data_IF_322742687722
#
_entry.id   IF_322742687722
#
_cell.length_a   1.000
_cell.length_b   1.000
_cell.length_c   1.000
_cell.angle_alpha   90.00
_cell.angle_beta   90.00
_cell.angle_gamma   90.00
#
_symmetry.space_group_name_H-M   'P 1'
#
loop_
_entity.id
_entity.type
_entity.pdbx_description
1 polymer ?
#
# COMPACT_ATOMS: atom_id res chain seq x y z
N UNK A 1 26.26 39.15 -7.02
CA UNK A 1 25.93 37.44 -6.63
C UNK A 1 24.36 37.41 -6.90
N UNK A 2 23.45 37.02 -7.42
CA UNK A 2 21.94 36.49 -7.47
C UNK A 2 22.12 35.33 -6.17
N UNK A 3 20.88 36.23 -5.17
CA UNK A 3 20.17 35.37 -4.29
C UNK A 3 19.83 34.15 -4.46
N UNK A 4 19.92 33.06 -3.75
CA UNK A 4 19.33 31.65 -4.06
C UNK A 4 17.76 32.43 -3.96
N UNK A 5 16.72 31.77 -5.02
CA UNK A 5 15.56 31.63 -4.76
C UNK A 5 14.81 30.31 -4.04
N UNK A 6 14.53 30.39 -2.94
CA UNK A 6 14.49 29.22 -2.58
C UNK A 6 12.81 28.78 -2.96
N UNK A 7 13.21 27.36 -3.64
CA UNK A 7 11.41 27.12 -4.50
C UNK A 7 10.47 27.05 -3.34
N UNK A 8 9.69 27.86 -3.86
CA UNK A 8 7.95 27.63 -3.04
C UNK A 8 7.98 26.22 -3.49
N UNK A 9 7.07 25.68 -2.25
CA UNK A 9 6.27 24.57 -2.69
C UNK A 9 5.43 23.67 -3.62
N UNK A 10 5.68 23.21 -4.58
CA UNK A 10 4.57 23.20 -5.66
C UNK A 10 3.55 22.53 -5.08
N UNK A 11 2.53 23.46 -4.94
CA UNK A 11 1.11 23.15 -4.37
C UNK A 11 0.47 21.74 -4.82
N UNK A 12 0.41 20.74 -4.67
CA UNK A 12 0.37 19.25 -4.88
C UNK A 12 -1.32 19.43 -5.33
N UNK A 13 -1.80 18.53 -6.35
CA UNK A 13 -2.93 18.29 -6.61
C UNK A 13 -4.15 17.51 -5.86
N UNK A 14 -4.99 17.84 -5.52
CA UNK A 14 -5.90 17.51 -4.23
C UNK A 14 -5.90 15.69 -4.32
N UNK A 15 -5.87 14.93 -5.39
CA UNK A 15 -5.70 14.23 -5.63
C UNK A 15 -4.57 13.16 -5.40
N UNK A 16 -3.44 13.88 -5.27
CA UNK A 16 -2.20 14.14 -5.05
C UNK A 16 -2.15 13.73 -3.49
N UNK A 17 -2.50 15.01 -2.90
CA UNK A 17 -2.59 15.00 -1.61
C UNK A 17 -3.56 13.82 -0.64
N UNK A 18 -4.24 13.54 -1.35
CA UNK A 18 -5.20 12.28 -0.68
C UNK A 18 -4.34 11.02 -0.78
N UNK A 19 -3.56 10.44 -1.76
CA UNK A 19 -2.85 9.36 -2.08
C UNK A 19 -1.86 9.70 -1.26
N UNK A 20 -1.23 10.92 -1.10
CA UNK A 20 0.16 11.28 0.10
C UNK A 20 -0.53 10.44 1.56
N UNK A 21 -1.87 11.41 2.15
CA UNK A 21 -2.46 10.68 2.93
C UNK A 21 -2.96 9.52 3.41
N UNK A 22 -3.22 8.60 2.87
CA UNK A 22 -2.94 7.06 2.40
C UNK A 22 -1.70 6.51 2.76
N UNK A 23 -0.82 7.04 1.87
CA UNK A 23 -0.23 6.39 2.05
C UNK A 23 0.90 6.71 3.50
N UNK A 24 0.47 7.71 4.01
CA UNK A 24 1.41 7.76 5.11
C UNK A 24 0.98 7.39 6.33
N UNK A 25 -0.10 6.74 5.87
CA UNK A 25 -0.76 5.80 7.49
C UNK A 25 -0.20 4.58 6.85
N UNK A 26 0.06 4.23 6.34
CA UNK A 26 0.41 2.43 5.49
C UNK A 26 -0.36 2.28 4.64
N UNK A 27 -1.11 2.55 4.18
CA UNK A 27 -1.83 1.66 2.72
C UNK A 27 -1.11 1.70 1.65
N UNK A 28 -0.75 0.21 1.05
CA UNK A 28 -0.32 -0.32 0.02
C UNK A 28 -0.42 1.33 -0.90
N UNK A 29 0.66 1.15 -2.15
CA UNK A 29 1.01 2.09 -3.30
C UNK A 29 -0.36 2.04 -4.01
N UNK A 30 -1.11 0.44 -4.15
CA UNK A 30 -2.12 0.12 -5.09
C UNK A 30 -3.59 0.87 -4.11
N UNK A 31 -3.38 0.43 -2.87
CA UNK A 31 -4.36 0.91 -2.04
C UNK A 31 -4.91 2.11 -2.01
N UNK A 32 -3.66 2.85 -1.69
CA UNK A 32 -3.68 4.57 -1.91
C UNK A 32 -4.24 5.26 -2.82
N UNK A 33 -3.65 4.74 -4.33
CA UNK A 33 -3.89 5.33 -5.54
C UNK A 33 -5.48 4.95 -5.50
N UNK A 34 -5.91 3.68 -5.23
CA UNK A 34 -7.82 3.46 -5.57
C UNK A 34 -8.39 4.74 -4.09
N UNK A 35 -7.64 4.86 -3.06
CA UNK A 35 -8.69 5.59 -2.27
C UNK A 35 -8.25 6.89 -2.51
N UNK A 36 -7.14 7.28 -3.38
CA UNK A 36 -7.50 8.97 -3.75
C UNK A 36 -8.36 8.86 -5.68
N UNK A 37 -8.87 7.73 -5.66
CA UNK A 37 -9.59 8.19 -6.48
C UNK A 37 -8.91 7.54 -7.76
N UNK A 38 -7.98 7.12 -7.93
CA UNK A 38 -7.23 6.85 -9.48
C UNK A 38 -7.64 5.00 -9.95
N UNK A 39 -8.02 5.23 -11.15
CA UNK A 39 -8.12 3.77 -11.69
C UNK A 39 -7.43 2.88 -10.81
N UNK A 40 -8.47 1.69 -10.98
CA UNK A 40 -8.18 1.12 -10.04
C UNK A 40 -6.95 -0.40 -10.55
N UNK A 41 -7.25 -0.52 -11.86
CA UNK A 41 -6.62 -0.64 -12.97
C UNK A 41 -5.65 -0.05 -13.09
N UNK A 42 -3.69 -0.48 -12.72
CA UNK A 42 -2.71 0.34 -12.65
C UNK A 42 -2.14 1.09 -11.63
N UNK A 43 -3.35 1.05 -10.61
CA UNK A 43 -3.30 1.47 -9.33
C UNK A 43 -1.77 1.28 -8.79
N UNK A 44 -1.17 -0.20 -8.65
CA UNK A 44 -0.11 -0.08 -8.54
C UNK A 44 1.52 0.48 -8.91
N UNK A 45 1.02 0.54 -10.48
CA UNK A 45 2.11 1.83 -11.12
C UNK A 45 1.91 2.60 -11.65
N UNK A 46 0.76 3.30 -10.98
CA UNK A 46 0.39 4.87 -10.52
C UNK A 46 0.84 5.58 -9.49
N UNK A 47 0.53 4.40 -8.51
CA UNK A 47 1.41 4.23 -7.24
C UNK A 47 2.82 4.36 -7.07
N UNK A 48 3.14 3.60 -7.81
CA UNK A 48 4.96 3.81 -8.11
C UNK A 48 5.21 5.26 -8.70
N UNK A 49 4.48 5.79 -9.86
CA UNK A 49 4.86 7.02 -10.86
C UNK A 49 4.60 8.03 -9.77
N UNK A 50 3.35 8.02 -8.51
CA UNK A 50 2.98 8.92 -7.67
C UNK A 50 4.12 9.42 -7.13
N UNK A 51 5.11 7.89 -6.40
CA UNK A 51 6.01 8.01 -4.97
C UNK A 51 7.41 8.35 -5.93
N UNK A 52 7.88 8.25 -7.51
CA UNK A 52 8.78 8.86 -8.21
C UNK A 52 8.90 9.98 -7.85
N UNK A 53 7.65 11.16 -7.79
CA UNK A 53 7.49 12.44 -7.37
C UNK A 53 8.30 13.08 -5.90
N UNK A 54 9.11 13.87 -6.35
CA UNK A 54 10.17 14.26 -4.48
C UNK A 54 9.09 14.96 -3.63
N UNK A 55 8.03 15.59 -4.49
CA UNK A 55 7.21 16.60 -3.68
C UNK A 55 5.93 15.52 -3.08
N UNK A 56 5.73 14.71 -3.51
CA UNK A 56 4.67 13.69 -2.97
C UNK A 56 5.43 13.32 -2.24
N UNK A 57 6.85 12.45 -2.09
CA UNK A 57 7.11 11.82 -0.76
C UNK A 57 7.70 12.53 -0.06
N UNK A 58 8.02 13.87 0.12
CA UNK A 58 8.21 14.71 1.26
C UNK A 58 6.57 15.16 2.04
N UNK A 59 5.42 15.22 1.27
CA UNK A 59 4.83 15.22 1.90
C UNK A 59 4.13 14.23 2.21
N UNK A 60 4.13 12.76 1.86
CA UNK A 60 4.03 11.62 2.88
C UNK A 60 4.91 11.56 3.75
N UNK A 61 5.93 12.15 3.94
CA UNK A 61 6.88 12.08 5.44
C UNK A 61 6.56 12.77 6.54
N UNK A 62 5.54 13.94 5.80
CA UNK A 62 5.26 15.46 7.07
C UNK A 62 3.93 14.45 7.49
N UNK A 63 3.23 14.28 6.62
CA UNK A 63 1.71 13.44 7.34
C UNK A 63 2.31 12.16 8.21
N UNK A 64 3.28 11.50 8.04
CA UNK A 64 4.21 10.48 8.96
C UNK A 64 3.99 10.67 9.84
N UNK A 65 5.06 11.81 9.95
CA UNK A 65 5.50 12.46 11.22
C UNK A 65 4.42 13.22 12.02
N UNK A 66 3.47 13.98 11.51
CA UNK A 66 2.53 14.40 12.04
C UNK A 66 1.44 13.21 13.12
N UNK A 67 1.13 12.51 11.91
CA UNK A 67 0.56 10.74 12.36
C UNK A 67 1.25 10.26 13.87
N UNK A 68 2.84 9.79 13.30
CA UNK A 68 2.90 9.62 14.81
C UNK A 68 3.64 10.37 16.17
N UNK A 69 3.52 11.95 15.72
CA UNK A 69 3.69 12.51 16.73
C UNK A 69 2.35 12.13 17.58
N UNK A 70 0.69 12.64 16.69
CA UNK A 70 -0.12 12.61 17.35
C UNK A 70 -0.33 11.23 18.26
N UNK A 71 -0.46 10.02 17.54
CA UNK A 71 -0.48 8.69 17.93
C UNK A 71 0.59 8.52 19.18
N UNK A 72 1.82 8.35 19.30
CA UNK A 72 2.47 8.10 20.56
C UNK A 72 2.45 9.10 21.74
N UNK A 73 1.54 10.61 21.83
CA UNK A 73 0.68 10.81 22.45
C UNK A 73 -0.34 9.96 23.30
N UNK A 74 -1.16 9.61 22.17
CA UNK A 74 -2.45 8.48 22.36
C UNK A 74 -2.07 7.23 23.08
N UNK A 75 -0.66 6.60 22.76
CA UNK A 75 -0.35 5.52 22.54
C UNK A 75 0.29 5.68 24.46
N UNK A 76 0.86 6.98 24.71
CA UNK A 76 1.20 7.19 26.02
C UNK A 76 0.78 7.32 27.16
N UNK A 77 -0.78 7.86 26.83
CA UNK A 77 -1.90 7.84 27.49
C UNK A 77 -2.46 6.63 28.02
N UNK A 78 -2.22 5.81 26.70
CA UNK A 78 -3.44 4.37 26.84
C UNK A 78 -3.16 3.51 27.73
N UNK A 79 -1.67 3.75 27.74
CA UNK A 79 0.05 2.90 28.30
C UNK A 79 -0.27 3.54 30.54
N UNK A 80 -1.40 4.61 30.51
CA UNK A 80 -0.86 4.81 31.79
C UNK A 80 -1.80 4.34 32.44
N UNK A 81 -3.11 4.31 31.30
CA UNK A 81 -4.43 4.05 32.19
C UNK A 81 -4.45 2.56 32.31
N UNK A 82 -3.92 1.46 31.29
CA UNK A 82 -3.75 0.21 31.49
C UNK A 82 -3.31 0.14 32.51
N UNK A 83 -1.69 0.92 32.86
CA UNK A 83 -1.10 0.51 34.29
C UNK A 83 -2.21 0.79 35.64
N UNK A 84 -2.96 1.90 35.50
CA UNK A 84 -4.25 1.39 37.22
C UNK A 84 -4.65 0.98 36.46
N UNK A 85 -5.46 -0.09 35.92
CA UNK A 85 -6.12 -1.34 35.39
C UNK A 85 -5.40 -2.53 36.31
N UNK A 86 -4.21 -2.52 35.82
CA UNK A 86 -3.18 -3.85 35.98
C UNK A 86 -3.30 -3.52 37.89
N UNK A 87 -2.70 -2.00 38.48
CA UNK A 87 -2.94 -1.71 40.03
C UNK A 87 -4.78 -2.14 40.52
N UNK A 88 -5.10 -1.59 39.70
CA UNK A 88 -6.67 -2.18 40.61
C UNK A 88 -7.09 -3.58 40.29
N UNK A 89 -6.97 -3.86 39.20
CA UNK A 89 -6.72 -6.32 39.16
C UNK A 89 -6.21 -6.31 40.10
N UNK A 90 -4.77 -5.99 40.57
CA UNK A 90 -4.32 -6.64 41.38
C UNK A 90 -4.57 -6.46 42.92
N UNK A 91 -5.13 -5.18 43.77
CA UNK A 91 -5.47 -4.66 44.71
C UNK A 91 -7.15 -5.83 45.00
N UNK A 92 -7.50 -5.68 43.65
CA UNK A 92 -9.36 -6.73 43.76
C UNK A 92 -8.67 -8.18 43.92
N UNK A 93 -7.73 -8.98 43.87
CA UNK A 93 -6.89 -10.08 43.83
C UNK A 93 -7.59 -10.70 42.39
N UNK A 94 -7.74 -10.34 41.34
CA UNK A 94 -7.87 -10.89 40.03
C UNK A 94 -6.90 -10.74 39.22
N UNK A 95 -6.08 -12.43 39.02
CA UNK A 95 -5.04 -11.92 39.01
C UNK A 95 -4.87 -12.12 37.00
N UNK A 96 -5.97 -12.91 36.73
CA UNK A 96 -6.61 -12.99 35.14
C UNK A 96 -6.43 -11.60 34.03
N UNK A 97 -7.20 -10.77 35.19
CA UNK A 97 -7.78 -9.35 34.97
C UNK A 97 -6.31 -8.61 34.88
N UNK A 98 -5.26 -8.63 35.46
CA UNK A 98 -4.20 -8.15 35.80
C UNK A 98 -3.06 -8.53 34.71
N UNK A 99 -2.72 -10.04 33.82
CA UNK A 99 -2.73 -10.70 33.11
C UNK A 99 -3.19 -10.15 31.93
N UNK A 100 -4.17 -9.96 32.12
CA UNK A 100 -4.83 -9.41 30.35
C UNK A 100 -4.65 -7.95 30.04
N UNK A 101 -4.41 -7.25 31.35
CA UNK A 101 -4.49 -5.85 30.80
C UNK A 101 -2.43 -5.71 30.58
N UNK A 102 -1.60 -6.60 31.31
CA UNK A 102 -0.43 -6.45 30.92
C UNK A 102 -0.13 -6.93 29.45
N UNK A 103 -0.41 -7.58 28.68
CA UNK A 103 -0.40 -8.39 27.81
C UNK A 103 -0.99 -7.23 27.05
N UNK A 104 -1.96 -6.38 27.20
CA UNK A 104 -2.77 -4.94 26.47
C UNK A 104 -1.73 -3.94 26.38
N UNK A 105 -1.09 -3.77 27.34
CA UNK A 105 0.11 -2.83 27.50
C UNK A 105 1.46 -3.11 26.97
N UNK A 106 1.79 -4.31 26.53
CA UNK A 106 2.98 -4.80 26.17
C UNK A 106 2.42 -4.93 24.40
N UNK A 107 1.22 -4.99 24.20
CA UNK A 107 0.84 -4.72 22.64
C UNK A 107 0.96 -3.62 22.31
N UNK A 108 0.50 -2.37 23.03
CA UNK A 108 -0.14 -0.94 22.83
C UNK A 108 1.46 -0.66 22.74
N UNK A 109 2.99 -0.97 23.51
CA UNK A 109 4.24 -0.44 23.37
C UNK A 109 4.69 -1.29 22.11
N UNK A 110 4.47 -1.86 21.31
CA UNK A 110 4.68 -2.59 20.31
C UNK A 110 5.75 -4.01 20.45
N UNK A 111 5.84 -4.27 21.35
CA UNK A 111 6.69 -5.51 21.91
C UNK A 111 6.34 -6.74 21.73
N UNK A 112 4.46 -6.87 21.88
CA UNK A 112 4.12 -8.21 21.27
C UNK A 112 3.78 -7.59 19.99
N UNK A 113 3.55 -8.16 18.85
CA UNK A 113 3.28 -7.51 17.49
C UNK A 113 1.31 -8.37 17.49
N UNK A 114 0.54 -7.53 17.26
CA UNK A 114 -0.61 -7.99 16.97
C UNK A 114 -1.27 -7.54 15.45
N UNK A 115 -1.45 -8.70 14.69
CA UNK A 115 -1.76 -8.72 13.58
C UNK A 115 -3.13 -7.50 13.46
N UNK A 116 -3.83 -7.85 14.01
CA UNK A 116 -5.06 -7.13 14.37
C UNK A 116 -5.57 -5.73 13.96
N UNK A 117 -3.98 -4.75 14.76
CA UNK A 117 -4.25 -3.56 15.33
C UNK A 117 -3.77 -2.82 13.84
N UNK A 118 -3.21 -3.43 12.63
CA UNK A 118 -2.93 -2.67 11.57
C UNK A 118 -4.09 -2.04 11.01
N UNK A 119 -4.20 -0.67 11.11
CA UNK A 119 -5.11 0.22 10.02
C UNK A 119 -5.53 -0.75 8.27
N UNK A 120 -4.42 -0.90 7.65
CA UNK A 120 -4.56 -1.23 6.62
C UNK A 120 -4.25 -3.12 6.95
N UNK A 121 -5.19 -3.49 6.59
CA UNK A 121 -5.35 -5.46 6.14
C UNK A 121 -4.59 -5.26 5.33
N UNK A 122 -3.48 -6.47 5.17
CA UNK A 122 -3.05 -7.03 3.73
C UNK A 122 -3.86 -7.29 2.87
N UNK A 123 -4.80 -6.73 2.17
CA UNK A 123 -5.64 -7.17 1.41
C UNK A 123 -5.03 -8.34 0.62
N UNK A 124 -5.96 -9.52 0.52
CA UNK A 124 -5.46 -10.03 -0.53
C UNK A 124 -5.99 -9.63 -1.98
N UNK A 125 -6.76 -8.72 -2.34
CA UNK A 125 -6.51 -7.90 -3.59
C UNK A 125 -5.37 -7.10 -4.11
N UNK A 126 -4.14 -7.50 -3.46
CA UNK A 126 -3.03 -6.92 -4.12
C UNK A 126 -3.00 -8.58 -4.81
N UNK A 127 -3.21 -9.43 -4.84
CA UNK A 127 -3.65 -10.41 -5.76
C UNK A 127 -4.13 -10.20 -7.53
N UNK A 128 -3.53 -9.47 -8.16
CA UNK A 128 -3.99 -9.49 -9.47
C UNK A 128 -4.40 -10.40 -9.71
N UNK A 129 -4.06 -11.48 -9.81
CA UNK A 129 -4.47 -12.90 -10.94
C UNK A 129 -6.03 -12.84 -10.83
N UNK A 130 -6.90 -12.27 -10.12
CA UNK A 130 -8.43 -12.42 -10.19
C UNK A 130 -9.19 -11.19 -10.75
N UNK A 131 -8.97 -10.43 -11.46
CA UNK A 131 -9.53 -9.29 -12.12
C UNK A 131 -9.76 -9.72 -13.41
N UNK A 132 -11.32 -9.90 -14.30
CA UNK A 132 -11.00 -9.66 -15.42
C UNK A 132 -11.87 -8.53 -15.75
N UNK A 133 -10.51 -7.71 -16.55
CA UNK A 133 -11.36 -6.23 -16.82
C UNK A 133 -11.94 -5.73 -17.63
N UNK A 134 -12.80 -4.77 -17.92
CA UNK A 134 -13.05 -4.00 -19.57
C UNK A 134 -12.00 -3.31 -19.95
N UNK A 135 -11.49 -2.79 -20.79
CA UNK A 135 -10.62 -1.80 -21.32
C UNK A 135 -10.61 -1.08 -21.39
N UNK A 136 -12.21 -0.57 -21.51
CA UNK A 136 -13.01 0.61 -21.73
C UNK A 136 -12.53 1.46 -20.33
N UNK A 137 -12.83 1.06 -19.70
CA UNK A 137 -12.85 2.10 -18.27
C UNK A 137 -11.44 2.24 -17.81
N UNK A 138 -10.47 2.07 -18.63
CA UNK A 138 -9.08 2.49 -18.34
C UNK A 138 -8.59 3.81 -18.72
N UNK A 139 -9.42 4.80 -19.43
CA UNK A 139 -8.65 6.00 -19.44
C UNK A 139 -8.56 6.98 -18.55
N UNK A 140 -7.73 6.45 -17.68
CA UNK A 140 -7.28 8.18 -16.49
C UNK A 140 -7.35 9.10 -17.32
N UNK A 141 -7.44 10.20 -17.07
CA UNK A 141 -6.83 11.27 -17.59
C UNK A 141 -5.50 11.52 -17.87
N UNK A 142 -4.88 11.44 -18.63
CA UNK A 142 -3.45 11.46 -19.44
C UNK A 142 -2.75 12.66 -17.68
N UNK A 143 -1.58 12.13 -16.68
CA UNK A 143 -1.33 13.19 -16.15
C UNK A 143 -0.84 14.17 -16.89
N UNK A 144 -1.08 15.42 -16.60
CA UNK A 144 -0.57 16.91 -17.15
C UNK A 144 0.77 16.65 -17.05
N UNK A 145 1.51 16.19 -17.94
CA UNK A 145 2.99 16.68 -18.26
C UNK A 145 3.68 17.49 -16.83
N UNK A 146 4.33 17.22 -16.26
CA UNK A 146 4.92 18.11 -15.46
C UNK A 146 5.69 19.10 -16.17
N UNK A 147 5.33 20.40 -15.99
CA UNK A 147 5.96 21.61 -16.65
C UNK A 147 7.32 21.29 -16.91
N UNK A 148 7.88 20.76 -17.48
CA UNK A 148 9.33 20.73 -17.81
C UNK A 148 10.37 22.19 -17.44
N UNK A 149 10.94 21.88 -16.39
CA UNK A 149 11.92 22.66 -16.05
C UNK A 149 12.43 23.81 -17.12
N UNK A 150 12.45 24.71 -17.73
CA UNK A 150 13.02 25.20 -18.69
C UNK A 150 14.04 25.01 -19.68
N UNK A 151 14.13 24.72 -20.35
CA UNK A 151 15.40 23.96 -21.28
C UNK A 151 16.37 24.43 -20.74
N UNK A 152 17.91 24.03 -20.82
CA UNK A 152 19.05 24.33 -20.24
C UNK A 152 19.33 24.94 -21.95
N UNK A 153 19.74 26.48 -22.35
CA UNK A 153 20.01 27.30 -23.20
C UNK A 153 20.87 26.56 -24.52
N UNK A 154 20.29 26.50 -26.03
CA UNK A 154 20.60 26.32 -26.43
C UNK A 154 22.01 25.86 -26.55
N UNK A 155 22.60 24.72 -27.00
CA UNK A 155 24.44 24.58 -27.27
C UNK A 155 24.13 24.73 -28.56
N UNK A 156 25.35 25.32 -29.26
CA UNK A 156 25.59 26.29 -30.36
C UNK A 156 25.88 24.80 -31.57
N UNK A 157 25.45 24.57 -32.17
CA UNK A 157 25.76 23.57 -33.17
C UNK A 157 26.53 23.22 -33.99
N UNK A 158 26.86 21.85 -33.86
CA UNK A 158 28.66 21.64 -33.83
C UNK A 158 29.23 21.71 -35.48
N UNK A 159 30.04 22.63 -35.42
CA UNK A 159 30.44 22.12 -37.06
C UNK A 159 30.64 21.03 -38.00
N UNK A 160 31.10 21.04 -38.85
CA UNK A 160 31.19 20.12 -39.84
C UNK A 160 32.06 19.56 -39.20
N UNK A 161 31.86 18.02 -39.28
CA UNK A 161 32.90 17.01 -39.55
C UNK A 161 32.90 16.03 -40.66
N UNK A 162 33.90 15.68 -41.37
CA UNK A 162 33.54 15.10 -42.70
C UNK A 162 33.48 13.52 -42.19
N UNK A 163 32.62 12.89 -43.25
CA UNK A 163 32.84 11.54 -43.40
C UNK A 163 33.84 10.73 -43.39
N UNK A 164 33.31 9.92 -42.52
CA UNK A 164 34.45 8.77 -41.89
C UNK A 164 33.96 7.00 -42.47
N UNK A 165 34.17 6.22 -43.17
CA UNK A 165 33.59 5.18 -43.74
C UNK A 165 33.35 4.04 -43.04
N UNK A 166 32.18 3.34 -43.41
CA UNK A 166 31.92 2.24 -42.59
C UNK A 166 33.11 0.94 -42.93
N UNK A 167 33.44 -0.02 -41.54
CA UNK A 167 33.51 -1.48 -42.24
C UNK A 167 32.44 -2.52 -41.69
N UNK A 168 31.31 -3.29 -42.45
CA UNK A 168 31.23 -4.58 -42.19
C UNK A 168 31.39 -5.22 -40.84
N UNK A 169 30.21 -5.94 -40.94
CA UNK A 169 29.33 -6.88 -40.78
C UNK A 169 30.87 -8.05 -39.71
N UNK A 170 30.96 -8.28 -38.52
CA UNK A 170 30.97 -9.70 -38.27
C UNK A 170 29.88 -10.31 -37.49
N UNK A 171 29.05 -11.17 -37.79
CA UNK A 171 28.46 -12.36 -36.61
C UNK A 171 29.37 -12.66 -35.95
N UNK A 172 29.29 -13.53 -34.83
CA UNK A 172 29.51 -14.27 -34.93
C UNK A 172 28.11 -15.44 -33.71
N UNK A 173 28.32 -16.67 -33.64
CA UNK A 173 27.53 -17.96 -33.28
C UNK A 173 27.14 -17.65 -31.71
N UNK A 174 26.46 -18.64 -31.21
CA UNK A 174 26.27 -19.15 -30.04
C UNK A 174 26.84 -20.42 -29.89
N UNK A 175 27.99 -19.77 -28.87
CA UNK A 175 28.79 -21.55 -27.97
C UNK A 175 27.90 -22.17 -26.76
N UNK A 176 27.70 -23.24 -27.80
CA UNK A 176 26.97 -24.47 -26.79
C UNK A 176 28.17 -25.64 -25.79
N UNK A 177 28.34 -25.04 -24.76
CA UNK A 177 29.30 -25.70 -23.75
C UNK A 177 28.71 -26.12 -22.26
N UNK A 178 28.18 -26.97 -22.12
CA UNK A 178 28.32 -28.13 -21.25
C UNK A 178 28.95 -27.76 -19.87
N UNK A 179 28.39 -28.60 -19.13
CA UNK A 179 28.45 -29.16 -18.13
C UNK A 179 27.24 -29.53 -16.26
N UNK A 180 27.47 -31.03 -16.55
CA UNK A 180 26.73 -31.07 -15.38
C UNK A 180 28.07 -31.94 -14.22
N UNK A 181 27.56 -32.01 -13.29
CA UNK A 181 27.40 -31.97 -12.16
C UNK A 181 28.21 -31.88 -11.07
N UNK A 182 28.37 -31.43 -9.32
CA UNK A 182 28.40 -32.74 -8.60
C UNK A 182 27.25 -32.73 -7.49
N UNK A 183 27.21 -33.93 -6.83
CA UNK A 183 26.97 -34.52 -5.84
C UNK A 183 26.58 -34.00 -4.65
N UNK A 184 25.52 -34.66 -3.74
CA UNK A 184 25.43 -34.98 -2.23
C UNK A 184 24.80 -33.30 -1.43
N UNK A 185 24.07 -33.42 -0.50
CA UNK A 185 23.83 -34.79 0.03
C UNK A 185 22.28 -35.21 0.92
N UNK A 186 22.54 -36.52 0.68
CA UNK A 186 21.01 -37.08 1.18
C UNK A 186 20.39 -36.31 2.81
N UNK A 187 18.91 -36.56 2.34
CA UNK A 187 18.67 -35.60 3.90
C UNK A 187 18.30 -37.45 4.46
N UNK A 188 18.41 -37.36 5.97
CA UNK A 188 18.31 -38.13 6.80
C UNK A 188 16.33 -38.46 7.09
N UNK A 189 16.00 -39.90 7.30
CA UNK A 189 15.36 -39.68 7.10
C UNK A 189 14.27 -40.10 8.58
N UNK A 190 12.96 -39.10 8.62
CA UNK A 190 12.29 -39.24 9.28
C UNK A 190 11.63 -40.53 9.98
N UNK A 191 12.09 -40.91 11.18
CA UNK A 191 11.04 -42.16 12.19
C UNK A 191 10.20 -41.73 12.32
N UNK A 192 9.07 -42.59 12.20
CA UNK A 192 7.46 -43.12 12.32
C UNK A 192 7.61 -43.11 14.16
N UNK A 193 7.09 -42.28 14.80
CA UNK A 193 5.82 -42.25 15.94
C UNK A 193 5.18 -42.43 16.13
N UNK A 194 4.01 -43.31 15.77
CA UNK A 194 2.48 -43.17 15.67
C UNK A 194 1.98 -42.86 17.01
N UNK A 195 1.38 -41.67 17.16
CA UNK A 195 0.41 -41.79 18.33
C UNK A 195 -1.30 -41.30 17.11
N UNK A 196 -2.12 -42.74 17.38
CA UNK A 196 -3.00 -42.43 16.92
C UNK A 196 -4.13 -42.29 17.92
N UNK A 197 -4.94 -40.47 18.11
CA UNK A 197 -5.65 -40.65 18.06
C UNK A 197 -7.30 -39.95 17.40
N UNK A 198 -7.71 -40.36 16.70
CA UNK A 198 -8.68 -39.37 15.75
C UNK A 198 -9.34 -38.90 17.03
N UNK A 199 -9.19 -37.67 16.39
CA UNK A 199 -10.73 -36.80 16.57
C UNK A 199 -11.15 -36.45 15.20
N UNK A 200 -12.01 -36.77 14.56
CA UNK A 200 -12.19 -35.78 13.15
C UNK A 200 -13.11 -35.06 13.39
N UNK A 201 -12.82 -33.09 12.41
CA UNK A 201 -13.34 -31.91 12.40
C UNK A 201 -14.46 -32.44 11.80
N UNK A 202 -15.28 -31.99 12.55
CA UNK A 202 -16.65 -32.25 11.48
C UNK A 202 -16.43 -31.26 10.45
N UNK A 203 -16.28 -31.60 9.31
CA UNK A 203 -16.77 -30.45 8.18
C UNK A 203 -17.38 -29.50 8.40
N UNK A 204 -16.92 -28.28 8.85
CA UNK A 204 -17.55 -26.80 8.69
C UNK A 204 -18.90 -26.98 7.33
N UNK A 205 -19.88 -26.79 7.48
CA UNK A 205 -20.62 -26.33 5.99
C UNK A 205 -19.90 -24.80 5.31
N UNK A 206 -19.41 -25.29 4.10
CA UNK A 206 -18.97 -23.52 3.24
C UNK A 206 -20.32 -22.54 3.22
N UNK A 207 -19.80 -21.31 3.70
CA UNK A 207 -20.77 -20.64 4.00
C UNK A 207 -21.39 -19.89 2.45
N UNK A 208 -22.53 -20.60 2.05
CA UNK A 208 -23.05 -20.42 0.84
C UNK A 208 -24.09 -18.69 0.95
N UNK A 209 -22.90 -18.05 1.21
CA UNK A 209 -23.53 -16.33 0.78
C UNK A 209 -23.27 -15.41 0.31
N UNK A 210 -24.04 -14.75 -0.67
CA UNK A 210 -23.00 -13.92 -1.55
C UNK A 210 -22.40 -13.62 -1.18
N UNK A 211 -21.17 -13.22 -2.09
CA UNK A 211 -19.81 -12.27 -1.63
C UNK A 211 -19.79 -11.21 -1.21
N UNK A 212 -19.29 -11.18 -0.02
CA UNK A 212 -18.95 -10.09 1.03
C UNK A 212 -18.75 -8.41 0.18
N UNK A 213 -19.63 -7.58 -0.05
CA UNK A 213 -19.58 -6.28 -0.96
C UNK A 213 -18.60 -5.82 0.18
N UNK A 214 -17.73 -5.71 -0.49
CA UNK A 214 -16.67 -4.83 -0.19
C UNK A 214 -17.30 -3.61 0.05
N UNK A 215 -17.11 -3.17 1.70
CA UNK A 215 -18.10 -1.86 2.07
C UNK A 215 -16.81 -0.97 2.32
N UNK A 216 -16.37 -0.63 1.43
CA UNK A 216 -15.46 0.70 1.42
C UNK A 216 -15.53 1.73 2.79
N UNK A 217 -15.08 1.87 3.75
CA UNK A 217 -15.60 2.66 4.77
C UNK A 217 -15.71 4.29 4.36
N UNK A 218 -16.92 4.99 4.62
CA UNK A 218 -17.45 6.32 4.07
C UNK A 218 -15.84 7.40 4.80
N UNK A 219 -15.67 8.05 3.74
CA UNK A 219 -14.48 8.88 4.21
C UNK A 219 -15.06 9.98 4.80
N UNK A 220 -14.81 10.60 6.07
CA UNK A 220 -15.55 11.51 7.09
C UNK A 220 -15.23 12.90 6.50
N UNK A 221 -16.69 13.57 5.83
CA UNK A 221 -17.15 14.59 5.23
C UNK A 221 -15.67 15.66 5.98
N UNK A 222 -15.75 16.20 7.02
CA UNK A 222 -14.48 17.02 7.66
C UNK A 222 -13.12 16.87 6.76
N UNK A 223 -12.80 15.78 5.95
CA UNK A 223 -11.45 15.59 5.23
C UNK A 223 -11.66 16.04 3.61
N UNK A 224 -13.11 15.85 3.39
CA UNK A 224 -13.40 16.76 2.37
C UNK A 224 -12.62 17.98 1.82
N UNK A 225 -13.74 18.68 3.31
CA UNK A 225 -13.97 20.26 3.18
C UNK A 225 -12.25 20.64 3.46
N UNK A 226 -11.44 19.89 3.94
CA UNK A 226 -10.10 20.41 4.18
C UNK A 226 -9.16 20.21 3.04
N UNK A 227 -9.76 19.66 2.60
CA UNK A 227 -9.05 19.34 0.36
C UNK A 227 -9.75 20.07 -0.52
N UNK A 228 -10.80 20.87 0.00
CA UNK A 228 -11.51 21.48 -1.34
C UNK A 228 -11.95 20.79 -2.21
N UNK A 229 -12.84 19.57 -2.05
CA UNK A 229 -13.27 18.73 -2.69
C UNK A 229 -14.80 18.50 -2.88
N UNK A 230 -15.45 18.91 -3.59
CA UNK A 230 -16.89 19.07 -4.12
C UNK A 230 -17.06 17.61 -4.18
N UNK A 231 -18.11 17.02 -3.30
CA UNK A 231 -18.40 15.67 -2.28
C UNK A 231 -19.51 15.50 -4.04
N UNK A 232 -19.82 16.09 -4.60
CA UNK A 232 -20.23 15.32 -5.89
C UNK A 232 -19.59 14.84 -6.67
N UNK A 233 -18.27 15.03 -7.00
CA UNK A 233 -17.29 15.10 -7.85
C UNK A 233 -16.55 13.15 -7.35
N UNK A 234 -16.93 12.80 -6.10
CA UNK A 234 -16.52 11.57 -6.01
C UNK A 234 -17.27 10.52 -6.65
N UNK A 235 -17.05 9.58 -7.22
CA UNK A 235 -17.71 8.73 -7.71
C UNK A 235 -18.47 7.39 -6.79
N UNK A 236 -19.61 7.87 -6.15
CA UNK A 236 -19.91 7.17 -5.16
C UNK A 236 -20.67 5.99 -6.11
N UNK A 237 -20.05 5.06 -5.59
CA UNK A 237 -21.08 3.37 -5.94
C UNK A 237 -21.46 3.29 -7.39
N UNK A 238 -21.11 2.49 -8.01
CA UNK A 238 -21.85 2.16 -9.36
C UNK A 238 -23.28 1.77 -9.11
N UNK A 239 -24.43 2.81 -9.60
CA UNK A 239 -25.86 2.30 -9.46
C UNK A 239 -26.34 0.93 -9.48
N UNK A 240 -26.29 -0.46 -8.53
CA UNK A 240 -27.00 -1.47 -8.90
C UNK A 240 -27.91 -1.47 -10.34
N UNK A 241 -27.78 -1.63 -10.78
CA UNK A 241 -28.94 -1.85 -12.27
C UNK A 241 -30.59 -3.08 -11.26
N UNK A 242 -31.13 -1.89 -11.20
CA UNK A 242 -32.41 -2.82 -10.58
C UNK A 242 -32.88 -4.05 -11.30
N UNK A 243 -32.60 -4.25 -12.51
CA UNK A 243 -33.00 -5.33 -13.69
C UNK A 243 -32.87 -6.54 -13.05
N UNK A 244 -31.77 -6.88 -12.19
CA UNK A 244 -30.92 -8.60 -11.74
C UNK A 244 -31.55 -9.49 -10.85
N UNK A 245 -33.28 -8.69 -10.69
CA UNK A 245 -33.71 -9.59 -9.41
C UNK A 245 -34.57 -10.24 -10.14
N UNK A 246 -35.10 -10.61 -11.29
CA UNK A 246 -35.70 -11.84 -12.32
C UNK A 246 -35.08 -12.75 -13.03
N UNK A 247 -34.50 -13.56 -12.03
CA UNK A 247 -34.59 -15.36 -12.12
C UNK A 247 -35.15 -16.12 -11.08
N UNK A 248 -36.22 -17.03 -11.56
CA UNK A 248 -36.54 -17.92 -10.34
C UNK A 248 -36.02 -19.43 -10.36
#
# INVERSE_FOLDING_TARGET
MPAPTTPTPRRLLPRQELFAFHASRGASLAQASRLAGYSPQGARQRGSVLMANSDIRLRVEEFRREWVAARDASIAEAVEETGQVVEMAIRLERPTAALMAIELKLKLRGIVHDRRFSLYTDSPDDDLSTCLFDPREDEDPPLEPLTEAPAPPAEPPPADQPEQPEPSAILPEPATVTAAPPAQPQAPKPWHSAAKTGTAPAARPAPTGPAPVLRIPAVPPRMLEAFDIDGKSFPTVCPVDPEDRLFP
#
